data_IF_046984444419
#
_entry.id   IF_046984444419
#
_cell.length_a   1.000
_cell.length_b   1.000
_cell.length_c   1.000
_cell.angle_alpha   90.00
_cell.angle_beta   90.00
_cell.angle_gamma   90.00
#
_symmetry.space_group_name_H-M   'P 1'
#
loop_
_entity.id
_entity.type
_entity.pdbx_description
1 polymer ?
#
# COMPACT_ATOMS: atom_id res chain seq x y z
N UNK A 1 1.50 -2.53 -0.95
CA UNK A 1 1.84 -1.55 -0.51
C UNK A 1 2.64 -0.82 -1.14
N UNK A 2 4.03 -2.02 -1.80
CA UNK A 2 4.80 -1.53 -2.86
C UNK A 2 4.68 -1.90 -3.80
N UNK A 3 3.75 -2.30 -4.61
CA UNK A 3 2.94 -1.82 -5.94
C UNK A 3 2.21 -0.47 -6.12
N UNK A 4 2.07 0.01 -5.09
CA UNK A 4 1.23 1.36 -4.72
C UNK A 4 2.10 2.84 -4.62
N UNK A 5 2.75 2.32 -3.68
CA UNK A 5 4.35 3.69 -3.93
C UNK A 5 4.87 3.67 -4.95
N UNK A 6 4.99 2.68 -5.79
CA UNK A 6 6.25 2.75 -7.21
C UNK A 6 5.04 3.36 -8.06
N UNK A 7 3.77 2.77 -7.88
CA UNK A 7 2.60 3.47 -8.96
C UNK A 7 2.52 4.94 -8.97
N UNK A 8 2.41 5.62 -7.65
CA UNK A 8 1.65 6.45 -7.38
C UNK A 8 3.09 7.73 -6.91
N UNK A 9 3.76 6.92 -6.44
CA UNK A 9 5.06 8.08 -5.47
C UNK A 9 6.48 7.81 -6.20
N UNK A 10 6.49 7.07 -7.30
CA UNK A 10 7.98 6.98 -7.94
C UNK A 10 9.39 5.83 -6.99
N UNK A 11 8.27 5.37 -5.64
CA UNK A 11 9.15 5.33 -4.66
C UNK A 11 9.04 3.58 -4.51
N UNK A 12 10.40 2.73 -4.72
CA UNK A 12 10.67 1.44 -4.55
C UNK A 12 10.89 0.95 -3.34
N UNK A 13 10.40 0.42 -2.24
CA UNK A 13 10.02 0.25 -0.89
C UNK A 13 10.62 -1.58 -0.87
N UNK A 14 11.23 -1.97 -1.87
CA UNK A 14 11.57 -3.44 -1.51
C UNK A 14 12.77 -3.83 -0.72
N UNK A 15 13.77 -3.00 -1.01
CA UNK A 15 15.26 -3.30 -0.15
C UNK A 15 14.63 -2.87 1.40
N UNK A 16 13.84 -2.10 1.38
CA UNK A 16 13.71 -0.99 3.36
C UNK A 16 12.93 -2.36 3.60
N UNK A 17 12.48 -3.19 3.40
CA UNK A 17 11.35 -4.47 4.24
C UNK A 17 12.69 -4.83 4.87
N UNK A 18 13.78 -5.01 4.66
CA UNK A 18 14.59 -5.81 5.62
C UNK A 18 15.93 -5.20 6.47
N UNK A 19 16.62 -3.56 5.07
CA UNK A 19 17.42 -2.69 5.93
C UNK A 19 17.35 -1.76 5.17
N UNK A 20 18.23 -0.56 6.35
CA UNK A 20 17.99 0.46 5.44
C UNK A 20 19.42 0.86 4.10
N UNK A 21 18.72 0.89 2.98
CA UNK A 21 19.53 0.97 1.94
C UNK A 21 20.59 2.33 1.90
N UNK A 22 21.87 1.94 1.68
CA UNK A 22 23.45 2.84 1.88
C UNK A 22 22.91 4.14 1.64
N UNK A 23 22.66 4.06 0.17
CA UNK A 23 22.15 5.22 -1.20
C UNK A 23 20.90 5.94 -1.25
N UNK A 24 20.04 5.54 -0.65
CA UNK A 24 18.16 5.50 -0.46
C UNK A 24 18.21 5.97 0.50
N UNK A 25 17.45 7.74 0.75
CA UNK A 25 17.07 8.00 1.53
C UNK A 25 15.65 7.70 2.72
N UNK A 26 15.06 6.32 1.95
CA UNK A 26 13.55 5.58 2.18
C UNK A 26 14.53 4.54 3.56
N UNK A 27 13.92 4.42 4.74
CA UNK A 27 14.19 4.01 6.13
C UNK A 27 13.27 2.68 5.82
N UNK A 28 13.66 1.83 6.88
CA UNK A 28 12.70 0.49 6.91
C UNK A 28 11.53 0.99 7.95
N UNK A 29 11.89 2.00 8.27
CA UNK A 29 10.56 2.56 9.59
C UNK A 29 9.77 3.11 8.98
N UNK A 30 9.75 3.91 8.20
CA UNK A 30 8.99 4.78 6.91
C UNK A 30 8.85 3.14 6.11
N UNK A 31 9.03 2.10 5.77
CA UNK A 31 7.97 1.23 5.16
C UNK A 31 7.41 0.64 5.86
N UNK A 32 7.77 0.23 6.98
CA UNK A 32 6.65 -0.50 8.03
C UNK A 32 5.47 0.54 8.60
N UNK A 33 5.77 1.88 8.57
CA UNK A 33 4.92 2.65 8.55
C UNK A 33 3.56 2.82 7.58
N UNK A 34 4.25 3.09 6.63
CA UNK A 34 3.47 2.77 5.19
C UNK A 34 3.06 1.56 5.05
N UNK A 35 3.37 0.44 5.77
CA UNK A 35 2.64 -1.12 5.56
C UNK A 35 1.52 -0.81 6.62
N UNK A 36 1.73 -0.42 7.34
CA UNK A 36 0.34 -0.49 8.59
C UNK A 36 -0.95 0.38 7.78
N UNK A 37 -0.73 1.14 7.07
CA UNK A 37 -1.85 1.91 6.16
C UNK A 37 -2.86 0.14 5.65
N UNK A 38 -1.88 -0.74 5.33
CA UNK A 38 -2.47 -1.51 4.76
C UNK A 38 -2.72 -2.68 5.33
N UNK A 39 -2.23 -2.95 6.75
CA UNK A 39 -2.73 -3.72 7.65
C UNK A 39 -4.00 -4.07 7.90
N UNK A 40 -4.93 -3.35 7.44
CA UNK A 40 -6.98 -4.06 7.86
C UNK A 40 -7.40 -4.09 6.53
N UNK A 41 -6.75 -4.85 5.62
CA UNK A 41 -7.37 -5.04 4.51
C UNK A 41 -7.70 -6.56 4.51
N UNK A 42 -8.86 -7.25 4.08
CA UNK A 42 -9.38 -8.37 4.41
C UNK A 42 -9.55 -8.83 2.95
N UNK A 43 -9.19 -9.84 2.76
CA UNK A 43 -9.69 -10.67 1.40
C UNK A 43 -11.04 -11.60 1.60
N UNK A 44 -11.55 -12.04 1.35
CA UNK A 44 -12.71 -12.51 0.81
C UNK A 44 -13.24 -13.31 -0.56
N UNK A 45 -14.07 -14.71 -0.85
CA UNK A 45 -14.25 -15.29 -2.29
C UNK A 45 -15.36 -14.14 -2.11
N UNK A 46 -15.99 -13.92 -3.53
CA UNK A 46 -17.08 -13.17 -3.97
C UNK A 46 -17.98 -14.43 -3.92
N UNK A 47 -18.59 -14.46 -3.28
CA UNK A 47 -20.32 -15.41 -2.84
C UNK A 47 -20.67 -15.30 -4.07
N UNK A 48 -21.06 -14.23 -5.30
CA UNK A 48 -21.47 -14.50 -6.67
C UNK A 48 -20.46 -15.31 -7.40
N UNK A 49 -19.40 -15.74 -7.27
CA UNK A 49 -18.56 -16.60 -8.23
C UNK A 49 -18.21 -18.16 -7.48
N UNK A 50 -18.67 -18.41 -6.73
CA UNK A 50 -18.23 -19.40 -5.49
C UNK A 50 -18.36 -20.80 -6.73
N UNK A 51 -17.56 -21.66 -6.82
CA UNK A 51 -17.78 -22.78 -7.77
C UNK A 51 -17.77 -22.23 -9.35
N UNK A 52 -17.57 -20.94 -9.92
CA UNK A 52 -17.28 -20.52 -11.28
C UNK A 52 -16.16 -20.49 -11.28
N UNK A 53 -15.38 -21.43 -12.90
CA UNK A 53 -14.13 -20.80 -12.98
C UNK A 53 -14.78 -19.71 -14.02
N UNK A 54 -13.43 -18.64 -13.03
CA UNK A 54 -13.49 -17.51 -14.07
C UNK A 54 -11.64 -17.22 -14.08
N UNK A 55 -11.84 -17.40 -15.53
CA UNK A 55 -10.07 -16.78 -15.69
C UNK A 55 -9.37 -17.69 -16.71
N UNK A 56 -8.84 -17.87 -17.18
CA UNK A 56 -8.08 -18.79 -17.77
C UNK A 56 -6.77 -19.31 -17.39
N UNK A 57 -6.95 -19.32 -15.82
CA UNK A 57 -5.95 -20.52 -15.04
C UNK A 57 -4.99 -21.94 -15.40
N UNK A 58 -4.09 -21.89 -16.18
CA UNK A 58 -3.43 -23.09 -16.40
C UNK A 58 -3.23 -23.86 -15.61
N UNK A 59 -3.12 -23.16 -14.24
CA UNK A 59 -2.86 -24.23 -12.97
C UNK A 59 -3.95 -24.73 -12.60
N UNK A 60 -3.93 -25.96 -12.24
CA UNK A 60 -4.83 -27.09 -11.75
C UNK A 60 -5.08 -26.74 -9.92
N UNK A 61 -6.07 -26.77 -9.37
CA UNK A 61 -6.33 -26.55 -8.17
C UNK A 61 -6.23 -24.12 -7.60
N UNK A 62 -5.76 -23.57 -8.97
CA UNK A 62 -5.89 -22.20 -8.81
C UNK A 62 -7.22 -21.49 -8.05
N UNK A 63 -7.09 -20.79 -6.63
CA UNK A 63 -8.31 -20.48 -6.49
C UNK A 63 -8.96 -19.23 -7.07
N UNK A 64 -10.36 -19.43 -6.85
CA UNK A 64 -10.45 -18.47 -7.57
C UNK A 64 -10.41 -16.69 -7.76
N UNK A 65 -10.25 -16.06 -9.05
CA UNK A 65 -9.49 -15.18 -9.22
C UNK A 65 -10.34 -13.55 -8.93
N UNK A 66 -11.80 -13.67 -8.11
CA UNK A 66 -12.58 -12.68 -8.04
C UNK A 66 -12.52 -12.86 -6.38
N UNK A 67 -12.04 -11.62 -5.63
CA UNK A 67 -11.92 -11.55 -4.39
C UNK A 67 -12.70 -9.83 -4.15
N UNK A 68 -13.70 -10.06 -2.96
CA UNK A 68 -14.14 -8.89 -2.13
C UNK A 68 -12.36 -8.47 -1.47
N UNK A 69 -12.42 -7.12 -1.69
CA UNK A 69 -11.30 -6.75 -0.87
C UNK A 69 -12.34 -5.35 0.55
N UNK A 70 -11.73 -6.09 1.71
CA UNK A 70 -12.94 -4.82 2.66
C UNK A 70 -12.22 -4.21 3.92
N UNK A 71 -12.27 -3.16 4.67
CA UNK A 71 -11.52 -2.58 5.56
C UNK A 71 -12.21 -4.10 6.85
N UNK A 72 -11.50 -4.82 6.48
CA UNK A 72 -11.93 -5.27 8.19
C UNK A 72 -11.58 -4.71 9.65
N UNK A 73 -11.38 -3.33 9.81
CA UNK A 73 -10.91 -2.92 10.94
C UNK A 73 -10.06 -3.58 11.96
N UNK A 74 -8.99 -4.49 11.10
CA UNK A 74 -8.55 -4.94 12.20
C UNK A 74 -7.19 -5.34 11.38
N UNK A 75 -6.22 -5.81 12.31
CA UNK A 75 -5.04 -6.28 11.69
C UNK A 75 -3.65 -5.08 11.97
N UNK A 76 -2.45 -5.21 12.29
CA UNK A 76 -1.26 -4.27 12.27
C UNK A 76 0.25 -5.42 11.78
N UNK A 77 0.77 -4.53 11.68
CA UNK A 77 2.33 -4.93 11.15
C UNK A 77 3.17 -4.42 11.75
N UNK A 78 3.87 -6.34 12.30
CA UNK A 78 4.99 -5.90 13.36
C UNK A 78 6.47 -5.48 12.20
N UNK A 79 6.95 -4.55 13.05
CA UNK A 79 8.31 -4.50 12.70
C UNK A 79 9.58 -5.60 12.33
N UNK A 80 10.14 -5.68 11.79
CA UNK A 80 11.03 -6.91 11.53
C UNK A 80 12.01 -6.93 12.64
N UNK A 81 12.42 -5.48 12.66
CA UNK A 81 14.26 -5.12 13.40
C UNK A 81 13.59 -5.15 14.79
N UNK A 82 12.77 -4.28 15.23
CA UNK A 82 11.95 -3.95 16.59
C UNK A 82 11.12 -5.00 17.42
N UNK A 83 10.62 -5.76 16.65
CA UNK A 83 9.65 -6.36 16.61
C UNK A 83 7.98 -6.03 17.62
N UNK A 84 8.27 -4.42 17.24
CA UNK A 84 7.19 -3.80 18.10
C UNK A 84 6.48 -3.43 16.66
N UNK A 85 4.85 -3.43 16.95
CA UNK A 85 3.60 -2.77 16.12
C UNK A 85 3.78 -1.34 15.38
N UNK A 86 4.23 -1.33 14.01
CA UNK A 86 4.57 -0.40 13.42
C UNK A 86 3.17 0.54 13.35
N UNK A 87 3.11 1.72 14.18
CA UNK A 87 2.24 2.45 13.89
C UNK A 87 2.16 2.93 12.54
N UNK A 88 1.13 3.53 11.62
CA UNK A 88 0.95 4.25 10.33
C UNK A 88 0.81 5.52 11.03
N UNK A 89 2.23 5.98 9.93
CA UNK A 89 3.05 7.32 9.24
C UNK A 89 3.01 7.62 8.38
N UNK A 90 2.69 8.86 7.76
CA UNK A 90 3.66 9.48 6.19
C UNK A 90 4.71 9.48 6.39
N UNK A 91 5.30 9.45 5.32
CA UNK A 91 7.34 9.34 5.28
C UNK A 91 7.41 11.06 5.46
N UNK A 92 6.60 11.79 5.35
CA UNK A 92 6.83 13.25 5.14
C UNK A 92 6.02 14.04 6.14
N UNK A 93 6.18 15.21 6.53
CA UNK A 93 5.24 15.93 7.22
C UNK A 93 3.87 16.16 6.18
N UNK A 94 2.79 15.99 7.08
CA UNK A 94 1.45 16.49 6.45
C UNK A 94 0.44 16.51 7.64
N UNK A 95 0.16 17.45 7.57
CA UNK A 95 -1.26 18.05 8.50
C UNK A 95 -2.63 17.10 8.35
N UNK A 96 -2.97 16.43 8.54
CA UNK A 96 -3.28 14.96 8.68
C UNK A 96 -5.08 15.50 9.07
N UNK A 97 -5.74 15.94 8.14
CA UNK A 97 -6.88 16.87 8.28
C UNK A 97 -8.10 16.16 8.31
N UNK A 98 -7.94 14.96 8.33
CA UNK A 98 -9.06 13.71 8.03
C UNK A 98 -9.13 13.16 9.67
N UNK A 99 -10.17 13.01 10.47
CA UNK A 99 -11.12 12.80 11.05
C UNK A 99 -10.48 11.16 11.87
N UNK A 100 -9.94 10.64 13.11
CA UNK A 100 -9.39 10.11 13.58
C UNK A 100 -10.42 8.40 12.88
N UNK A 101 -11.69 8.55 12.79
CA UNK A 101 -12.47 7.77 12.66
C UNK A 101 -12.50 7.21 11.15
N UNK A 102 -11.77 7.85 10.06
CA UNK A 102 -11.65 7.20 8.84
C UNK A 102 -10.43 6.05 8.55
N UNK A 103 -10.99 5.00 7.61
CA UNK A 103 -10.42 4.02 7.70
C UNK A 103 -8.64 4.26 7.21
N UNK A 104 -7.93 3.54 7.81
CA UNK A 104 -6.46 3.66 7.42
C UNK A 104 -5.89 4.04 6.14
N UNK A 105 -6.86 3.03 5.53
CA UNK A 105 -6.05 3.10 3.60
C UNK A 105 -6.99 4.31 3.07
N UNK A 106 -8.08 5.03 3.37
CA UNK A 106 -8.31 6.13 3.53
C UNK A 106 -7.92 7.21 3.24
N UNK A 107 -7.45 7.34 4.13
CA UNK A 107 -6.65 8.26 4.84
C UNK A 107 -5.13 8.45 4.15
N UNK A 108 -4.74 7.04 3.79
CA UNK A 108 -3.82 7.17 2.64
C UNK A 108 -4.21 7.53 1.36
N UNK A 109 -5.16 6.71 0.76
CA UNK A 109 -5.38 7.62 -0.98
C UNK A 109 -5.67 9.03 -0.59
N UNK A 110 -6.33 9.99 0.08
CA UNK A 110 -6.22 11.35 0.34
C UNK A 110 -5.30 12.10 0.59
N UNK A 111 -3.98 11.14 1.39
CA UNK A 111 -2.57 11.72 1.02
C UNK A 111 -1.96 11.70 0.02
N UNK A 112 -1.80 10.40 -0.82
CA UNK A 112 -1.66 10.63 -1.88
C UNK A 112 -2.05 11.63 -2.70
N UNK A 113 -3.37 11.87 -3.00
CA UNK A 113 -3.83 12.58 -4.00
C UNK A 113 -3.71 13.68 -3.95
N UNK A 114 -3.77 14.53 -2.15
CA UNK A 114 -3.48 15.67 -1.90
C UNK A 114 -2.77 16.85 -2.51
N UNK A 115 -3.08 18.10 -2.78
CA UNK A 115 -2.30 19.02 -3.34
C UNK A 115 -0.91 19.06 -3.26
N UNK A 116 -0.46 19.16 -2.20
CA UNK A 116 0.62 19.25 -1.22
C UNK A 116 1.67 17.88 -1.51
N UNK A 117 1.19 16.82 -2.01
CA UNK A 117 2.42 15.48 -2.42
C UNK A 117 2.61 15.70 -3.87
N UNK A 118 3.88 16.51 -3.63
CA UNK A 118 4.31 16.66 -4.93
C UNK A 118 4.92 15.29 -5.31
N UNK A 119 4.91 14.05 -4.88
CA UNK A 119 5.24 13.07 -5.60
C UNK A 119 4.19 11.74 -6.62
N UNK A 120 3.20 12.44 -6.39
CA UNK A 120 2.17 12.04 -6.87
C UNK A 120 2.81 12.47 -8.55
N UNK A 121 2.22 13.75 -8.58
CA UNK A 121 2.14 14.50 -9.51
C UNK A 121 3.80 14.50 -10.42
N UNK A 122 4.68 14.75 -9.75
CA UNK A 122 5.82 14.22 -10.47
C UNK A 122 6.26 12.86 -11.23
N UNK A 123 5.33 11.75 -10.26
CA UNK A 123 5.45 10.12 -10.68
C UNK A 123 4.83 10.23 -11.81
N UNK A 124 3.95 10.70 -11.96
CA UNK A 124 2.87 10.79 -13.03
C UNK A 124 3.45 11.48 -14.58
N UNK A 125 3.96 12.54 -14.05
CA UNK A 125 4.25 13.45 -15.18
C UNK A 125 5.52 12.75 -15.79
N UNK A 126 6.31 12.43 -15.36
CA UNK A 126 7.59 11.30 -15.07
C UNK A 126 7.28 10.50 -16.37
N UNK A 127 5.69 9.43 -15.92
CA UNK A 127 5.65 8.82 -16.53
C UNK A 127 5.02 8.68 -18.03
N UNK A 128 3.89 9.56 -17.80
CA UNK A 128 3.24 10.89 -19.68
C UNK A 128 4.99 11.18 -19.83
N UNK A 129 6.41 11.84 -19.66
CA UNK A 129 7.32 11.82 -20.72
C UNK A 129 7.66 10.68 -20.90
N UNK A 130 7.94 9.62 -20.41
CA UNK A 130 8.41 8.23 -20.82
C UNK A 130 7.52 7.95 -22.19
N UNK A 131 6.61 8.14 -22.51
CA UNK A 131 5.87 7.93 -23.29
C UNK A 131 5.46 8.39 -24.72
N UNK A 132 6.30 9.97 -24.36
CA UNK A 132 6.46 10.40 -25.58
C UNK A 132 7.39 10.74 -26.43
#
# INVERSE_FOLDING_TARGET
MENTTHLFLAVRFNCNKCHDPPFERWTQDQYYSLAAFFSQIGRKEDARFLGKKIGGSAVEGAKPLVEVIFNSGAGEVTHLRTSEVAAPSFPYEHEDTIGEEVPRLEKLAHWITSSDNQYFASSYANRLWGYM
#
